data_IF_564790483112
#
_entry.id   IF_564790483112
#
_cell.length_a   1.000
_cell.length_b   1.000
_cell.length_c   1.000
_cell.angle_alpha   90.00
_cell.angle_beta   90.00
_cell.angle_gamma   90.00
#
_symmetry.space_group_name_H-M   'P 1'
#
loop_
_entity.id
_entity.type
_entity.pdbx_description
1 polymer ?
#
# COMPACT_ATOMS: atom_id res chain seq x y z
N UNK A 1 -16.50 -3.27 35.91
CA UNK A 1 -16.19 -2.53 35.96
C UNK A 1 -14.83 -2.17 34.69
N UNK A 2 -14.35 -3.06 33.97
CA UNK A 2 -13.33 -3.69 33.05
C UNK A 2 -13.97 -3.33 31.65
N UNK A 3 -14.73 -3.45 31.22
CA UNK A 3 -15.28 -3.47 29.74
C UNK A 3 -15.77 -1.65 29.65
N UNK A 4 -16.78 -0.74 30.39
CA UNK A 4 -16.64 0.41 30.25
C UNK A 4 -15.49 1.36 29.62
N UNK A 5 -14.28 0.55 31.04
CA UNK A 5 -12.55 1.52 30.38
C UNK A 5 -11.92 0.92 29.12
N UNK A 6 -12.40 -0.20 28.18
CA UNK A 6 -11.90 -0.58 26.76
C UNK A 6 -12.82 0.29 25.80
N UNK A 7 -14.33 0.70 26.13
CA UNK A 7 -14.97 1.19 25.51
C UNK A 7 -14.45 2.39 25.47
N UNK A 8 -14.21 3.42 26.53
CA UNK A 8 -14.13 4.91 26.88
C UNK A 8 -12.41 4.94 26.06
N UNK A 9 -11.38 3.98 26.09
CA UNK A 9 -10.35 4.07 25.45
C UNK A 9 -10.34 4.09 23.85
N UNK A 10 -11.37 2.77 23.36
CA UNK A 10 -11.08 2.79 21.82
C UNK A 10 -11.90 4.30 21.57
N UNK A 11 -13.00 4.94 21.93
CA UNK A 11 -13.71 5.60 21.89
C UNK A 11 -13.02 7.15 21.50
N UNK A 12 -11.85 7.38 22.52
CA UNK A 12 -11.08 7.79 22.22
C UNK A 12 -9.88 8.27 21.39
N UNK A 13 -9.40 6.76 21.52
CA UNK A 13 -8.57 6.46 19.95
C UNK A 13 -9.05 6.78 18.75
N UNK A 14 -10.68 6.67 18.33
CA UNK A 14 -11.15 6.96 17.00
C UNK A 14 -11.50 8.46 16.75
N UNK A 15 -12.01 9.55 18.62
CA UNK A 15 -11.80 10.21 18.26
C UNK A 15 -10.37 11.15 17.58
N UNK A 16 -9.20 10.83 18.29
CA UNK A 16 -8.22 11.19 18.12
C UNK A 16 -7.22 10.78 16.89
N UNK A 17 -8.04 9.83 15.72
CA UNK A 17 -7.94 9.49 14.30
C UNK A 17 -8.11 9.81 13.21
N UNK A 18 -9.67 10.37 13.78
CA UNK A 18 -10.87 11.52 13.02
C UNK A 18 -9.75 13.01 12.85
N UNK A 19 -9.32 13.10 13.76
CA UNK A 19 -8.42 14.82 14.20
C UNK A 19 -7.19 14.59 13.51
N UNK A 20 -6.45 13.79 12.58
CA UNK A 20 -5.46 13.65 11.78
C UNK A 20 -5.61 14.40 10.40
N UNK A 21 -5.25 16.12 10.09
CA UNK A 21 -5.00 16.80 9.25
C UNK A 21 -4.48 15.97 7.71
N UNK A 22 -5.02 15.47 6.86
CA UNK A 22 -4.12 14.70 6.05
C UNK A 22 -4.66 16.20 4.43
N UNK A 23 -3.00 16.45 4.08
CA UNK A 23 -3.35 17.18 2.90
C UNK A 23 -3.77 16.91 2.01
N UNK A 24 -4.14 17.67 1.06
CA UNK A 24 -4.80 17.25 -0.04
C UNK A 24 -4.24 16.54 -1.19
N UNK A 25 -2.66 16.60 -1.02
CA UNK A 25 -1.91 15.82 -1.81
C UNK A 25 -2.18 14.45 -1.59
N UNK A 26 -1.92 14.40 -0.63
CA UNK A 26 -1.37 12.91 0.23
C UNK A 26 -2.85 11.99 0.18
N UNK A 27 -4.09 12.35 -0.03
CA UNK A 27 -5.36 11.47 -0.62
C UNK A 27 -5.19 11.74 -1.62
N UNK A 28 -5.30 12.46 -2.85
CA UNK A 28 -5.07 12.28 -4.11
C UNK A 28 -3.58 11.19 -4.52
N UNK A 29 -2.40 11.35 -3.93
CA UNK A 29 -1.89 10.05 -4.00
C UNK A 29 -2.11 8.89 -4.14
N UNK A 30 -2.91 9.00 -3.12
CA UNK A 30 -3.67 7.34 -2.35
C UNK A 30 -4.59 7.01 -3.20
N UNK A 31 -5.56 8.05 -3.80
CA UNK A 31 -5.98 7.18 -5.25
C UNK A 31 -5.55 7.31 -6.52
N UNK A 32 -4.39 7.70 -6.52
CA UNK A 32 -3.62 7.55 -7.32
C UNK A 32 -2.83 6.22 -7.56
N UNK A 33 -1.88 6.27 -6.32
CA UNK A 33 -1.56 4.59 -6.27
C UNK A 33 -2.76 3.24 -6.22
N UNK A 34 -3.72 3.50 -5.34
CA UNK A 34 -5.19 2.94 -6.01
C UNK A 34 -5.14 2.32 -7.42
N UNK A 35 -5.42 3.35 -8.47
CA UNK A 35 -5.61 3.40 -9.45
C UNK A 35 -4.61 2.22 -10.39
N UNK A 36 -3.12 2.43 -9.82
CA UNK A 36 -1.81 1.70 -9.72
C UNK A 36 -2.21 0.62 -9.67
N UNK A 37 -2.59 -0.23 -8.46
CA UNK A 37 -2.56 -1.44 -8.15
C UNK A 37 -3.83 -2.12 -8.85
N UNK A 38 -4.68 -1.67 -9.46
CA UNK A 38 -6.62 -2.10 -10.03
C UNK A 38 -5.72 -1.98 -11.74
N UNK A 39 -4.70 -1.68 -11.96
CA UNK A 39 -3.45 -1.88 -13.99
C UNK A 39 -3.06 -2.97 -13.00
N UNK A 40 -2.45 -2.87 -12.15
CA UNK A 40 -1.30 -4.33 -11.40
C UNK A 40 -2.18 -5.48 -11.61
N UNK A 41 -3.05 -5.32 -10.95
CA UNK A 41 -4.66 -6.30 -10.56
C UNK A 41 -4.86 -7.21 -12.09
N UNK A 42 -5.16 -6.33 -13.08
CA UNK A 42 -5.38 -6.44 -14.21
C UNK A 42 -4.35 -7.40 -14.73
N UNK A 43 -3.01 -7.06 -15.00
CA UNK A 43 -1.96 -7.30 -15.67
C UNK A 43 -1.65 -9.01 -14.51
N UNK A 44 -1.97 -8.99 -13.55
CA UNK A 44 -1.48 -9.69 -12.94
C UNK A 44 -2.69 -11.10 -13.08
N UNK A 45 -4.33 -10.80 -13.15
CA UNK A 45 -5.21 -11.42 -13.41
C UNK A 45 -5.18 -11.88 -15.03
N UNK A 46 -5.19 -11.53 -15.66
CA UNK A 46 -6.01 -11.46 -16.82
C UNK A 46 -4.76 -10.85 -18.28
N UNK A 47 -3.72 -10.46 -17.91
CA UNK A 47 -2.34 -11.22 -18.50
C UNK A 47 -1.19 -11.52 -18.13
N UNK A 48 -1.59 -12.59 -17.04
CA UNK A 48 -0.34 -13.21 -16.18
C UNK A 48 0.20 -13.41 -17.33
N UNK A 49 0.68 -14.42 -18.18
CA UNK A 49 1.71 -15.01 -18.74
C UNK A 49 2.53 -13.73 -19.89
N UNK A 50 1.54 -12.70 -20.20
CA UNK A 50 2.55 -11.82 -20.19
C UNK A 50 3.20 -11.06 -19.60
N UNK A 51 2.31 -10.58 -18.25
CA UNK A 51 3.25 -9.81 -17.05
C UNK A 51 4.54 -10.56 -16.44
N UNK A 52 3.80 -12.00 -16.38
CA UNK A 52 5.27 -13.28 -16.05
C UNK A 52 6.85 -12.98 -17.03
N UNK A 53 6.40 -13.33 -18.20
CA UNK A 53 7.64 -13.02 -19.00
C UNK A 53 8.00 -11.43 -19.53
N UNK A 54 7.52 -10.52 -19.54
CA UNK A 54 7.73 -9.38 -20.16
C UNK A 54 8.29 -8.30 -19.09
N UNK A 55 7.07 -8.38 -17.86
CA UNK A 55 7.24 -7.30 -16.73
C UNK A 55 8.21 -7.78 -15.58
N UNK A 56 8.13 -9.22 -15.21
CA UNK A 56 8.57 -10.05 -14.57
C UNK A 56 9.74 -10.83 -14.66
N UNK A 57 9.82 -10.66 -16.08
CA UNK A 57 11.14 -11.88 -16.33
C UNK A 57 11.22 -13.07 -15.54
N UNK A 58 10.01 -13.41 -15.66
CA UNK A 58 9.57 -15.15 -14.84
C UNK A 58 10.25 -16.05 -15.84
N UNK A 59 11.09 -17.05 -15.83
CA UNK A 59 11.50 -18.33 -16.06
C UNK A 59 10.55 -19.31 -16.35
N UNK A 60 9.52 -19.47 -17.39
CA UNK A 60 8.47 -20.22 -17.33
C UNK A 60 8.94 -21.83 -17.51
N UNK A 61 10.04 -21.52 -17.49
CA UNK A 61 10.90 -23.07 -18.04
C UNK A 61 10.37 -24.16 -16.72
N UNK A 62 10.28 -23.95 -15.33
CA UNK A 62 10.14 -24.78 -14.07
C UNK A 62 9.57 -24.03 -13.41
N UNK A 63 8.20 -25.10 -12.70
CA UNK A 63 7.69 -24.69 -11.83
C UNK A 63 6.32 -23.44 -12.01
N UNK A 64 5.91 -23.59 -13.38
CA UNK A 64 5.30 -22.31 -14.16
C UNK A 64 3.42 -22.32 -13.05
N UNK A 65 3.29 -23.50 -12.74
CA UNK A 65 1.54 -23.78 -12.20
C UNK A 65 2.02 -22.95 -10.36
N UNK A 66 2.89 -23.07 -10.00
CA UNK A 66 2.69 -22.12 -8.41
C UNK A 66 2.94 -20.64 -8.95
N UNK A 67 4.00 -20.53 -10.16
CA UNK A 67 4.04 -19.14 -10.45
C UNK A 67 3.39 -18.42 -10.69
N UNK A 68 2.24 -18.91 -11.53
CA UNK A 68 1.08 -18.37 -12.36
C UNK A 68 0.09 -18.30 -11.27
N UNK A 69 -0.06 -18.98 -10.35
CA UNK A 69 -1.08 -19.43 -9.08
C UNK A 69 -0.99 -18.11 -7.93
N UNK A 70 0.56 -17.52 -8.01
CA UNK A 70 1.22 -16.79 -7.03
C UNK A 70 0.46 -15.72 -7.51
N UNK A 71 1.25 -15.63 -8.89
CA UNK A 71 1.04 -14.31 -9.97
C UNK A 71 -0.62 -14.02 -9.93
N UNK A 72 -1.25 -14.89 -10.33
CA UNK A 72 -3.09 -14.66 -9.81
C UNK A 72 -3.69 -14.41 -8.30
N UNK A 73 -3.08 -14.95 -7.72
CA UNK A 73 -3.19 -14.18 -6.15
C UNK A 73 -2.94 -12.63 -5.81
N UNK A 74 -1.91 -12.34 -6.34
CA UNK A 74 -1.50 -10.78 -6.29
C UNK A 74 -2.14 -10.58 -7.07
N UNK A 75 -2.75 -10.60 -7.91
CA UNK A 75 -3.28 -9.68 -8.84
C UNK A 75 -4.97 -9.80 -7.87
N UNK A 76 -5.55 -10.86 -7.61
CA UNK A 76 -6.58 -10.72 -6.20
C UNK A 76 -5.85 -9.63 -5.52
N UNK A 77 -5.26 -9.52 -4.84
CA UNK A 77 -4.93 -8.94 -3.91
C UNK A 77 -4.40 -7.01 -4.18
N UNK A 78 -4.04 -6.76 -5.53
CA UNK A 78 -4.39 -5.91 -5.93
C UNK A 78 -5.21 -5.27 -6.37
N UNK A 79 -6.35 -5.60 -6.47
CA UNK A 79 -7.70 -5.45 -7.28
C UNK A 79 -8.23 -5.10 -5.59
N UNK A 80 -7.85 -6.00 -4.61
CA UNK A 80 -8.61 -5.19 -3.07
C UNK A 80 -7.69 -4.25 -3.04
N UNK A 81 -6.67 -4.02 -2.52
CA UNK A 81 -5.51 -3.04 -2.01
C UNK A 81 -6.21 -1.78 -3.00
N UNK A 82 -6.10 -2.02 -4.34
CA UNK A 82 -6.36 -0.35 -5.08
C UNK A 82 -7.62 -0.10 -4.84
N UNK A 83 -9.08 -0.55 -4.68
CA UNK A 83 -10.29 -0.39 -3.76
C UNK A 83 -10.09 0.28 -2.77
N UNK A 84 -9.50 -0.11 -2.20
CA UNK A 84 -9.33 0.32 -0.51
C UNK A 84 -9.10 1.78 -0.53
N UNK A 85 -7.77 1.80 -1.32
CA UNK A 85 -6.81 2.87 -1.35
C UNK A 85 -8.01 3.83 -1.99
N UNK A 86 -8.44 3.57 -2.84
CA UNK A 86 -9.43 4.81 -3.45
C UNK A 86 -10.49 5.12 -2.51
N UNK A 87 -11.30 3.89 -1.73
CA UNK A 87 -11.81 4.47 -1.09
C UNK A 87 -11.52 4.88 0.30
N UNK A 88 -9.97 4.79 0.92
CA UNK A 88 -9.86 5.69 1.90
C UNK A 88 -9.15 6.80 1.38
N UNK A 89 -8.77 7.35 0.75
CA UNK A 89 -8.85 8.34 -0.43
C UNK A 89 -10.04 9.37 -0.44
N UNK A 90 -10.90 8.62 -1.16
CA UNK A 90 -12.28 9.49 -1.33
C UNK A 90 -12.86 9.76 0.44
N UNK A 91 -12.92 8.97 1.20
CA UNK A 91 -14.21 8.82 2.27
C UNK A 91 -13.50 8.96 3.63
N UNK A 92 -12.26 8.37 3.82
CA UNK A 92 -11.64 7.84 5.16
C UNK A 92 -10.15 8.70 5.16
N UNK A 93 -10.07 10.01 4.29
CA UNK A 93 -8.44 10.65 4.19
C UNK A 93 -7.83 10.89 5.44
N UNK A 94 -8.45 10.77 6.51
CA UNK A 94 -7.68 11.25 7.90
C UNK A 94 -6.94 9.94 8.45
N UNK A 95 -6.92 8.91 7.38
CA UNK A 95 -6.44 7.28 7.54
C UNK A 95 -5.12 7.57 6.70
N UNK A 96 -4.94 8.29 5.81
CA UNK A 96 -3.78 8.17 5.02
C UNK A 96 -2.39 8.02 5.18
N UNK A 97 -2.55 9.61 6.36
CA UNK A 97 -1.02 9.57 6.80
C UNK A 97 -0.83 8.40 7.65
N UNK A 98 -1.60 7.09 7.71
CA UNK A 98 -1.33 6.01 8.52
C UNK A 98 -1.47 4.72 7.66
N UNK A 99 -2.07 5.02 6.82
CA UNK A 99 -1.54 3.65 5.58
C UNK A 99 -0.70 4.07 4.70
N UNK A 100 -0.32 5.06 4.35
CA UNK A 100 1.08 5.51 3.61
C UNK A 100 2.07 4.48 4.07
N UNK A 101 2.44 4.93 5.11
CA UNK A 101 3.69 3.90 5.73
C UNK A 101 3.02 2.29 6.03
N UNK A 102 2.28 1.68 6.56
CA UNK A 102 2.05 0.56 6.16
C UNK A 102 2.47 -0.20 5.31
N UNK A 103 1.98 0.51 3.89
CA UNK A 103 1.97 -0.36 2.79
C UNK A 103 3.30 -0.53 2.37
N UNK A 104 4.20 0.05 2.26
CA UNK A 104 5.83 -0.50 2.20
C UNK A 104 6.21 -1.37 3.31
N UNK A 105 5.68 -0.85 4.61
CA UNK A 105 6.07 -2.29 5.83
C UNK A 105 5.45 -3.45 5.61
N UNK A 106 4.36 -3.40 4.64
CA UNK A 106 3.73 -5.18 4.79
C UNK A 106 4.47 -5.44 3.55
N UNK A 107 4.81 -4.76 2.41
CA UNK A 107 5.20 -5.22 1.11
C UNK A 107 6.85 -5.58 1.78
N UNK A 108 7.57 -4.93 2.49
CA UNK A 108 8.91 -5.46 3.25
C UNK A 108 8.89 -6.76 4.03
N UNK A 109 7.79 -6.93 4.66
CA UNK A 109 7.66 -7.98 5.42
C UNK A 109 7.91 -9.21 4.63
N UNK A 110 7.10 -9.05 3.54
CA UNK A 110 6.43 -9.92 2.50
C UNK A 110 8.07 -10.90 1.97
N UNK A 111 9.00 -9.65 1.68
CA UNK A 111 10.26 -9.70 1.25
C UNK A 111 11.07 -10.78 2.34
N UNK A 112 10.74 -10.92 3.61
CA UNK A 112 11.92 -11.39 4.95
C UNK A 112 10.72 -12.93 4.81
N UNK A 113 9.75 -13.19 4.69
CA UNK A 113 8.95 -14.37 4.85
C UNK A 113 9.28 -15.32 4.01
N UNK A 114 9.84 -14.65 2.34
CA UNK A 114 9.68 -15.52 1.28
C UNK A 114 10.87 -15.71 0.63
N UNK A 115 12.37 -16.18 1.54
CA UNK A 115 13.16 -16.55 1.02
C UNK A 115 13.83 -16.85 -0.44
N UNK A 116 14.56 -16.42 -1.10
CA UNK A 116 14.37 -16.54 -2.47
C UNK A 116 13.15 -16.37 -3.65
N UNK A 117 12.60 -15.36 -3.85
CA UNK A 117 11.97 -14.99 -4.70
C UNK A 117 11.97 -15.30 -6.25
N UNK A 118 11.51 -16.65 -6.62
CA UNK A 118 11.43 -17.09 -8.02
C UNK A 118 11.31 -16.71 -9.29
N UNK A 119 10.62 -14.89 -8.97
CA UNK A 119 10.64 -14.15 -9.94
C UNK A 119 12.03 -13.32 -10.45
N UNK A 120 12.06 -13.07 -11.47
CA UNK A 120 12.98 -11.84 -12.04
C UNK A 120 12.59 -10.42 -11.73
N UNK A 121 13.86 -9.31 -11.37
CA UNK A 121 13.88 -8.31 -10.98
C UNK A 121 13.19 -7.58 -11.74
N UNK A 122 12.75 -7.90 -12.81
CA UNK A 122 12.04 -6.73 -13.85
C UNK A 122 10.95 -5.77 -13.47
N UNK A 123 10.26 -6.36 -12.32
CA UNK A 123 8.95 -5.89 -11.90
C UNK A 123 9.38 -4.74 -10.24
N UNK A 124 10.74 -5.13 -10.09
CA UNK A 124 11.27 -4.28 -8.73
C UNK A 124 10.87 -2.88 -9.23
N UNK A 125 11.94 -2.39 -10.49
CA UNK A 125 11.62 -0.76 -10.49
C UNK A 125 10.12 -0.25 -10.20
N UNK A 126 9.08 -0.62 -10.75
CA UNK A 126 7.59 0.24 -10.29
C UNK A 126 7.49 -0.13 -8.64
N UNK A 127 7.60 -0.96 -8.26
CA UNK A 127 7.82 -1.53 -6.77
C UNK A 127 8.23 -0.22 -6.31
N UNK A 128 9.13 -0.05 -6.18
CA UNK A 128 10.79 0.67 -6.23
C UNK A 128 10.08 2.43 -5.92
N UNK A 129 9.25 2.83 -6.96
CA UNK A 129 8.23 3.99 -7.48
C UNK A 129 7.77 4.15 -6.25
N UNK A 130 6.72 3.04 -6.50
CA UNK A 130 5.49 2.94 -5.56
C UNK A 130 5.85 3.35 -3.72
N UNK A 131 7.14 2.30 -3.50
CA UNK A 131 7.45 3.06 -2.09
C UNK A 131 8.29 3.93 -2.17
N UNK A 132 8.67 4.89 -3.24
CA UNK A 132 9.71 5.91 -2.77
C UNK A 132 8.23 7.10 -2.24
N UNK A 133 7.21 7.21 -3.23
CA UNK A 133 6.27 7.95 -3.44
C UNK A 133 5.26 7.23 -1.87
N UNK A 134 5.17 6.78 -1.91
CA UNK A 134 4.78 6.49 -0.52
C UNK A 134 5.34 6.80 1.21
N UNK A 135 6.68 7.14 0.88
CA UNK A 135 7.64 7.09 1.83
C UNK A 135 7.64 8.54 1.88
N UNK A 136 8.15 8.87 1.06
CA UNK A 136 8.46 10.70 0.37
C UNK A 136 6.28 11.66 0.87
N UNK A 137 5.53 10.82 0.34
CA UNK A 137 4.68 11.52 1.16
C UNK A 137 4.56 11.64 2.60
N UNK A 138 4.72 10.68 2.78
CA UNK A 138 4.55 9.92 4.76
C UNK A 138 5.64 11.45 5.53
N UNK A 139 6.90 11.50 4.74
CA UNK A 139 8.05 12.49 5.16
C UNK A 139 7.82 13.78 5.00
N UNK A 140 7.01 14.41 4.14
CA UNK A 140 6.58 15.29 3.56
C UNK A 140 5.45 15.73 4.76
N UNK A 141 4.35 14.98 5.15
CA UNK A 141 2.98 15.06 5.88
C UNK A 141 3.53 15.19 7.50
N UNK A 142 4.82 14.22 7.66
CA UNK A 142 5.30 14.50 9.32
C UNK A 142 5.85 15.88 9.44
N UNK A 143 6.92 16.17 7.83
CA UNK A 143 7.67 17.74 7.88
C UNK A 143 6.50 18.92 8.06
N UNK A 144 5.74 18.75 7.53
CA UNK A 144 4.20 19.43 7.87
C UNK A 144 3.48 19.82 9.28
N UNK A 145 3.58 18.30 9.75
CA UNK A 145 3.45 18.64 11.22
C UNK A 145 4.10 19.17 12.67
N UNK A 146 5.15 18.75 12.54
CA UNK A 146 6.85 19.46 12.79
C UNK A 146 6.52 20.77 12.85
N UNK A 147 6.60 21.63 11.88
CA UNK A 147 6.44 22.75 10.96
C UNK A 147 5.26 23.69 12.00
N UNK A 148 4.32 23.64 11.98
CA UNK A 148 3.18 23.81 12.23
C UNK A 148 3.03 23.98 14.22
N UNK A 149 3.77 22.13 14.92
CA UNK A 149 3.68 22.38 16.22
C UNK A 149 4.81 23.15 16.38
N UNK A 150 5.49 23.69 16.00
CA UNK A 150 6.78 24.71 16.44
C UNK A 150 6.14 26.29 16.28
N UNK A 151 5.35 26.59 15.07
CA UNK A 151 4.94 27.71 15.27
C UNK A 151 3.83 28.16 16.13
N UNK A 152 3.31 26.67 16.52
CA UNK A 152 2.43 27.20 17.83
C UNK A 152 2.25 27.42 19.07
N UNK A 153 3.76 27.29 19.42
CA UNK A 153 4.40 27.42 20.45
C UNK A 153 5.30 28.83 20.61
#
# INVERSE_FOLDING_TARGET
>A
MNENKKEIKQFSIIKKLKNIECPKFAWILMIGLGFYDLIRGFMHTFLNEFAAINIFGIDLSGGVENQMFLLGIFGITNYITGIMLILIGISARHLVPIILPILPVAYFGGSLLIPNPTGGTAGAPGMLIYFILCITAFLVILAIKIKKKIESK
#
